data_IF_416552315582
#
_entry.id   IF_416552315582
#
_cell.length_a   1.000
_cell.length_b   1.000
_cell.length_c   1.000
_cell.angle_alpha   90.00
_cell.angle_beta   90.00
_cell.angle_gamma   90.00
#
_symmetry.space_group_name_H-M   'P 1'
#
loop_
_entity.id
_entity.type
_entity.pdbx_description
1 polymer ?
#
# COMPACT_ATOMS: atom_id res chain seq x y z
N UNK A 1 -1.72 3.89 -1.67
CA UNK A 1 -1.83 4.76 -0.99
C UNK A 1 -0.68 6.20 -0.69
N UNK A 2 -0.27 5.78 -1.75
CA UNK A 2 0.51 7.61 -1.87
C UNK A 2 -0.53 8.97 -2.39
N UNK A 3 -1.82 8.30 -3.06
CA UNK A 3 -2.37 9.59 -3.21
C UNK A 3 -3.03 10.47 -2.36
N UNK A 4 -3.55 9.20 -1.12
CA UNK A 4 -4.11 9.07 -0.06
C UNK A 4 -3.32 9.99 0.69
N UNK A 5 -2.43 9.60 1.15
CA UNK A 5 -1.55 10.35 1.84
C UNK A 5 -0.87 11.88 1.46
N UNK A 6 -1.23 12.67 0.29
CA UNK A 6 -1.03 13.81 -0.02
C UNK A 6 -1.81 14.30 0.07
N UNK A 7 -3.70 13.89 0.05
CA UNK A 7 -4.51 14.07 0.58
C UNK A 7 -4.80 14.61 2.06
N UNK A 8 -4.33 13.60 2.61
CA UNK A 8 -4.38 13.56 4.21
C UNK A 8 -3.55 15.01 4.62
N UNK A 9 -2.41 15.11 4.10
CA UNK A 9 -1.48 16.23 4.20
C UNK A 9 -1.94 18.15 4.13
N UNK A 10 -2.57 17.56 2.67
CA UNK A 10 -3.70 19.19 2.28
C UNK A 10 -4.25 19.13 3.06
N UNK A 11 -4.87 18.36 3.61
CA UNK A 11 -5.68 18.74 5.01
C UNK A 11 -5.23 18.71 6.10
N UNK A 12 -3.98 19.18 6.38
CA UNK A 12 -3.37 19.69 7.74
C UNK A 12 -3.18 18.49 8.78
N UNK A 13 -3.41 16.84 8.03
CA UNK A 13 -2.78 15.89 9.01
C UNK A 13 -1.64 15.45 9.06
N UNK A 14 -0.89 14.84 10.29
CA UNK A 14 0.61 14.48 9.82
C UNK A 14 0.37 12.95 9.54
N UNK A 15 1.35 12.94 8.79
CA UNK A 15 1.41 11.20 8.39
C UNK A 15 2.38 11.01 8.34
N UNK A 16 2.42 9.36 9.25
CA UNK A 16 3.91 8.93 9.15
C UNK A 16 3.94 7.80 8.10
N UNK A 17 4.92 7.04 7.66
CA UNK A 17 4.89 6.13 6.52
C UNK A 17 5.65 4.93 6.93
N UNK A 18 5.44 4.00 6.84
CA UNK A 18 6.51 2.56 7.07
C UNK A 18 6.40 1.25 6.09
N UNK A 19 7.44 1.19 5.35
CA UNK A 19 6.89 0.27 4.33
C UNK A 19 8.37 -0.72 5.14
N UNK A 20 7.59 -2.00 5.21
CA UNK A 20 8.15 -3.43 5.75
C UNK A 20 8.56 -4.18 5.16
N UNK A 21 9.54 -4.57 5.36
CA UNK A 21 10.78 -5.41 4.83
C UNK A 21 10.96 -6.72 5.65
N UNK A 22 11.73 -8.06 5.05
CA UNK A 22 12.12 -9.45 5.88
C UNK A 22 12.97 -8.82 7.18
N UNK A 23 13.53 -8.09 7.16
CA UNK A 23 14.77 -7.24 8.16
C UNK A 23 13.58 -6.53 9.63
N UNK A 24 12.60 -6.39 9.57
CA UNK A 24 11.74 -5.83 10.37
C UNK A 24 11.31 -7.12 11.35
N UNK A 25 11.44 -8.03 10.65
CA UNK A 25 11.35 -9.19 11.90
C UNK A 25 11.82 -9.25 13.10
N UNK A 26 13.14 -8.40 13.29
CA UNK A 26 13.18 -7.68 14.62
C UNK A 26 12.55 -7.12 15.41
N UNK A 27 11.98 -7.17 16.56
CA UNK A 27 10.99 -6.45 17.39
C UNK A 27 11.81 -5.28 18.12
N UNK A 28 13.25 -5.43 17.98
CA UNK A 28 13.68 -4.41 18.48
C UNK A 28 13.75 -3.15 17.72
N UNK A 29 14.46 -3.55 16.21
CA UNK A 29 14.23 -2.82 15.38
C UNK A 29 12.93 -1.84 14.97
N UNK A 30 11.93 -2.88 14.60
CA UNK A 30 10.60 -2.57 14.23
C UNK A 30 10.37 -1.57 15.28
N UNK A 31 10.45 -1.84 16.50
CA UNK A 31 10.15 -0.53 17.70
C UNK A 31 10.84 0.90 17.41
N UNK A 32 12.36 0.49 17.17
CA UNK A 32 12.65 1.65 16.34
C UNK A 32 12.08 2.37 15.60
N UNK A 33 11.71 2.03 13.95
CA UNK A 33 11.31 2.35 13.02
C UNK A 33 10.11 3.33 13.15
N UNK A 34 9.25 2.60 14.52
CA UNK A 34 7.88 3.33 14.62
C UNK A 34 8.06 4.41 15.90
N UNK A 35 9.23 4.51 16.20
CA UNK A 35 9.46 5.77 17.08
C UNK A 35 9.57 6.88 15.87
N UNK A 36 10.47 6.49 15.66
CA UNK A 36 11.17 7.55 14.04
C UNK A 36 10.59 7.55 13.11
N UNK A 37 9.04 7.01 12.75
CA UNK A 37 7.99 7.02 11.93
C UNK A 37 7.10 8.05 12.66
N UNK A 38 6.73 8.04 14.32
CA UNK A 38 5.75 8.43 14.72
C UNK A 38 6.71 10.16 14.81
N UNK A 39 7.70 10.00 15.96
CA UNK A 39 8.30 11.07 16.92
C UNK A 39 9.44 11.79 16.34
N UNK A 40 9.70 11.07 15.37
CA UNK A 40 11.41 11.85 14.78
C UNK A 40 12.44 11.96 16.03
N UNK A 41 12.09 10.85 16.89
CA UNK A 41 13.30 10.12 17.84
C UNK A 41 13.74 8.97 17.67
N UNK A 42 15.34 9.44 17.57
CA UNK A 42 16.34 7.87 18.29
C UNK A 42 15.86 7.35 19.97
N UNK A 43 15.74 6.02 19.60
CA UNK A 43 15.67 4.77 20.98
C UNK A 43 16.16 5.64 22.00
N UNK A 44 15.63 5.10 23.04
CA UNK A 44 16.28 5.68 24.51
C UNK A 44 17.44 4.49 24.40
N UNK A 45 18.74 4.75 24.57
CA UNK A 45 19.39 3.70 25.35
C UNK A 45 18.84 2.88 26.54
N UNK A 46 17.95 2.27 26.86
CA UNK A 46 17.99 1.85 27.77
C UNK A 46 16.95 0.56 27.44
N UNK A 47 16.53 0.35 25.90
CA UNK A 47 16.06 -0.71 25.57
C UNK A 47 16.74 -1.93 24.81
N UNK A 48 17.81 -1.71 25.39
CA UNK A 48 19.61 -2.47 25.53
C UNK A 48 19.49 -4.08 25.53
N UNK A 49 18.29 -4.74 26.20
CA UNK A 49 17.97 -5.76 26.52
C UNK A 49 17.07 -6.78 26.44
N UNK A 50 16.49 -6.33 24.91
CA UNK A 50 16.48 -8.19 24.40
C UNK A 50 14.77 -8.24 23.83
N UNK A 51 13.87 -6.98 24.63
CA UNK A 51 12.21 -7.72 24.55
C UNK A 51 11.25 -6.24 23.96
N UNK A 52 10.42 -6.10 23.14
CA UNK A 52 9.67 -5.38 23.16
C UNK A 52 8.46 -5.65 23.71
N UNK A 53 8.13 -5.09 25.50
CA UNK A 53 6.69 -5.22 26.11
C UNK A 53 5.69 -4.37 25.83
N UNK A 54 4.14 -4.03 25.81
CA UNK A 54 3.19 -3.94 25.78
C UNK A 54 3.53 -2.57 26.23
N UNK A 55 4.23 -2.40 27.30
CA UNK A 55 4.26 -0.94 28.10
C UNK A 55 5.17 -0.06 26.87
N UNK A 56 5.95 -0.64 26.49
CA UNK A 56 6.75 0.34 25.83
C UNK A 56 6.09 1.00 24.56
N UNK A 57 4.97 0.32 23.83
CA UNK A 57 3.91 0.49 23.09
C UNK A 57 3.02 1.55 23.83
N UNK A 58 2.42 0.92 25.06
CA UNK A 58 1.43 2.44 25.47
C UNK A 58 2.15 3.56 25.77
N UNK A 59 3.27 3.80 25.98
CA UNK A 59 4.24 5.04 26.44
C UNK A 59 4.51 5.94 25.27
N UNK A 60 5.15 4.60 23.91
CA UNK A 60 5.17 5.39 22.59
C UNK A 60 3.60 5.82 22.07
N UNK A 61 2.45 5.40 22.05
CA UNK A 61 1.10 6.12 21.91
C UNK A 61 0.83 7.31 22.71
N UNK A 62 1.52 7.27 24.20
CA UNK A 62 0.86 8.19 25.07
C UNK A 62 1.65 9.55 24.37
N UNK A 63 2.90 9.31 24.04
CA UNK A 63 3.19 10.31 23.29
C UNK A 63 3.38 11.11 22.04
N UNK A 64 2.87 10.54 21.05
CA UNK A 64 1.88 10.44 20.11
C UNK A 64 0.44 10.99 20.20
N UNK A 65 -0.21 10.68 21.35
CA UNK A 65 -1.47 11.89 21.96
C UNK A 65 -1.01 13.05 22.82
N UNK A 66 0.16 13.25 23.02
CA UNK A 66 0.16 14.34 23.41
C UNK A 66 0.87 15.65 22.33
N UNK A 67 1.15 15.08 21.42
CA UNK A 67 1.01 15.99 19.69
C UNK A 67 -0.16 16.14 19.24
N UNK A 68 -0.56 17.72 19.25
CA UNK A 68 -1.41 18.25 19.15
C UNK A 68 -1.67 18.07 17.51
N UNK A 69 -2.12 16.94 16.89
CA UNK A 69 -1.69 16.63 15.59
C UNK A 69 -2.28 15.18 15.35
N UNK A 70 -3.53 15.50 14.47
CA UNK A 70 -4.19 14.41 13.60
C UNK A 70 -3.40 13.31 12.37
N UNK A 71 -2.77 12.30 13.44
CA UNK A 71 -1.90 11.45 12.83
C UNK A 71 -2.60 10.74 12.01
N UNK A 72 -2.07 10.04 10.97
CA UNK A 72 -2.16 8.57 9.99
C UNK A 72 -0.64 7.85 9.95
N UNK A 73 -0.97 7.14 10.73
CA UNK A 73 0.13 6.09 10.11
C UNK A 73 -0.22 4.84 9.29
N UNK A 74 0.49 5.30 7.98
CA UNK A 74 0.77 4.31 7.13
C UNK A 74 1.75 2.97 7.28
N UNK A 75 1.03 1.66 6.69
CA UNK A 75 1.56 0.42 7.18
C UNK A 75 1.92 -0.11 5.38
N UNK A 76 2.76 -0.71 4.87
CA UNK A 76 2.75 -0.42 3.66
C UNK A 76 3.84 -2.29 4.03
N UNK A 77 3.48 -3.05 3.13
CA UNK A 77 3.54 -4.59 2.90
C UNK A 77 3.60 -5.30 4.27
N UNK A 78 2.47 -5.02 4.97
CA UNK A 78 2.63 -5.81 6.06
C UNK A 78 2.82 -7.38 6.12
N UNK A 79 2.24 -8.16 4.53
CA UNK A 79 2.61 -9.94 4.98
C UNK A 79 4.07 -10.04 4.96
N UNK A 80 4.99 -8.63 4.89
CA UNK A 80 6.34 -9.58 5.00
C UNK A 80 6.70 -9.65 6.78
N UNK A 81 6.04 -8.91 7.70
CA UNK A 81 5.92 -9.39 8.98
C UNK A 81 5.69 -10.66 9.28
N UNK A 82 6.44 -11.66 10.06
CA UNK A 82 6.20 -12.80 9.74
C UNK A 82 6.34 -13.23 11.63
N UNK A 83 7.11 -12.46 12.18
CA UNK A 83 7.63 -12.74 13.59
C UNK A 83 6.04 -12.69 14.79
N UNK A 84 6.01 -13.63 15.44
CA UNK A 84 4.97 -13.02 16.63
C UNK A 84 5.32 -11.77 17.42
N UNK A 85 6.09 -11.89 17.51
CA UNK A 85 6.75 -10.63 18.88
C UNK A 85 6.59 -9.45 18.02
N UNK A 86 6.34 -9.45 16.44
CA UNK A 86 6.46 -8.24 15.41
C UNK A 86 5.21 -7.97 15.70
N UNK A 87 4.20 -8.84 15.90
CA UNK A 87 3.23 -9.17 14.79
C UNK A 87 1.97 -8.75 16.41
N UNK A 88 2.50 -9.02 17.56
CA UNK A 88 2.60 -8.75 18.65
C UNK A 88 2.84 -7.03 18.99
N UNK A 89 3.53 -6.35 18.68
CA UNK A 89 3.67 -5.04 18.61
C UNK A 89 2.61 -4.09 17.82
N UNK A 90 2.02 -4.50 17.10
CA UNK A 90 1.20 -4.20 16.38
C UNK A 90 0.11 -3.96 16.95
N UNK A 91 -0.42 -5.65 17.09
CA UNK A 91 -1.63 -5.56 17.76
C UNK A 91 -1.84 -4.66 19.41
N UNK A 92 -0.76 -4.57 19.95
CA UNK A 92 -0.71 -3.37 20.99
C UNK A 92 -0.87 -2.20 20.55
N UNK A 93 -0.13 -1.83 19.72
CA UNK A 93 -0.45 -0.50 18.96
C UNK A 93 -2.03 0.04 18.56
N UNK A 94 -2.12 -0.96 18.37
CA UNK A 94 -3.71 -0.82 17.85
C UNK A 94 -5.21 -0.90 18.97
N UNK A 95 -4.49 -1.79 20.15
CA UNK A 95 -5.12 -1.48 21.21
C UNK A 95 -4.98 -0.32 21.88
N UNK A 96 -3.56 0.65 21.92
CA UNK A 96 -3.40 1.56 22.47
C UNK A 96 -3.84 2.76 21.74
N UNK A 97 -4.24 3.03 20.53
CA UNK A 97 -3.94 3.80 19.51
C UNK A 97 -4.99 5.05 19.86
N UNK A 98 -4.44 6.34 20.15
CA UNK A 98 -5.07 7.25 20.80
C UNK A 98 -6.14 8.07 19.60
N UNK A 99 -6.78 8.93 20.57
CA UNK A 99 -7.86 9.46 19.37
C UNK A 99 -7.66 10.08 18.24
N UNK A 100 -6.18 11.20 18.35
CA UNK A 100 -5.84 12.31 17.36
C UNK A 100 -4.71 11.01 16.34
N UNK A 101 -4.75 9.80 16.39
CA UNK A 101 -3.90 8.34 15.78
C UNK A 101 -5.38 7.94 15.02
N UNK A 102 -4.47 7.46 13.10
CA UNK A 102 -5.14 6.64 12.72
C UNK A 102 -4.32 5.27 12.28
N UNK A 103 -4.68 4.38 12.24
CA UNK A 103 -3.63 3.05 11.39
C UNK A 103 -4.30 2.91 10.17
N UNK A 104 -3.54 3.34 9.07
CA UNK A 104 -3.76 2.22 7.73
C UNK A 104 -2.78 1.24 7.34
N UNK A 105 -3.37 0.01 7.03
CA UNK A 105 -2.32 -1.18 6.67
C UNK A 105 -2.39 -1.62 5.93
N UNK A 106 -1.52 -1.37 4.63
CA UNK A 106 -2.28 -2.26 3.25
C UNK A 106 -1.04 -3.39 3.43
N UNK A 107 -1.72 -4.50 3.33
CA UNK A 107 -1.68 -6.41 2.84
C UNK A 107 -1.87 -6.89 2.29
N UNK A 108 -1.42 -8.22 1.61
CA UNK A 108 -1.97 -9.15 0.40
C UNK A 108 -2.31 -10.15 1.14
N UNK A 109 -1.98 -10.20 2.30
CA UNK A 109 -2.76 -11.14 3.58
C UNK A 109 -3.56 -10.01 4.70
N UNK A 110 -4.65 -10.75 5.19
CA UNK A 110 -5.32 -10.45 6.28
C UNK A 110 -4.62 -10.77 7.42
N UNK A 111 -4.38 -10.05 7.91
CA UNK A 111 -3.93 -10.31 9.46
C UNK A 111 -4.52 -11.31 10.14
N UNK A 112 -4.21 -12.52 11.12
CA UNK A 112 -5.01 -12.89 11.98
C UNK A 112 -5.35 -12.48 13.24
N UNK A 113 -5.73 -11.64 13.19
CA UNK A 113 -6.61 -10.84 14.50
C UNK A 113 -7.79 -10.97 14.06
N UNK A 114 -8.83 -10.83 15.40
CA UNK A 114 -9.87 -10.66 15.57
C UNK A 114 -9.96 -9.19 15.90
N UNK A 115 -10.94 -8.64 14.51
CA UNK A 115 -11.54 -7.20 15.01
C UNK A 115 -12.95 -7.32 15.08
N UNK A 116 -13.27 -8.32 15.53
CA UNK A 116 -15.14 -8.23 15.16
C UNK A 116 -15.99 -7.72 16.16
N UNK A 117 -15.17 -6.76 17.07
CA UNK A 117 -15.73 -5.42 17.99
C UNK A 117 -15.80 -4.34 17.17
N UNK A 118 -14.48 -3.84 16.20
CA UNK A 118 -14.49 -2.72 15.64
C UNK A 118 -15.29 -3.09 14.40
N UNK A 119 -15.44 -3.71 13.71
CA UNK A 119 -16.18 -4.24 12.94
C UNK A 119 -17.77 -3.83 12.99
N UNK A 120 -18.04 -4.42 14.44
CA UNK A 120 -19.81 -4.32 14.71
C UNK A 120 -19.66 -2.23 15.50
N UNK A 121 -18.75 -2.11 15.11
CA UNK A 121 -18.41 -0.78 16.18
C UNK A 121 -18.68 0.07 14.75
N UNK A 122 -18.27 -0.18 13.72
CA UNK A 122 -18.45 0.76 12.68
C UNK A 122 -16.35 1.48 12.58
N UNK A 123 -15.58 1.11 13.46
CA UNK A 123 -14.77 1.70 13.62
C UNK A 123 -13.46 0.96 12.65
N UNK A 124 -14.02 -0.15 11.97
CA UNK A 124 -12.82 -0.83 10.88
C UNK A 124 -13.65 -0.68 9.43
N UNK A 125 -12.55 -0.08 8.73
CA UNK A 125 -12.87 -0.09 7.32
C UNK A 125 -12.24 -0.76 6.37
N UNK A 126 -12.20 -2.04 5.51
CA UNK A 126 -11.49 -2.54 4.84
C UNK A 126 -11.90 -2.77 3.02
N UNK A 127 -10.95 -1.83 2.69
CA UNK A 127 -10.86 -1.62 1.47
C UNK A 127 -10.27 -3.17 0.63
N UNK A 128 -10.74 -3.62 -0.67
CA UNK A 128 -10.63 -5.42 -0.89
C UNK A 128 -10.19 -4.72 -2.02
N UNK A 129 -9.16 -5.77 -3.00
CA UNK A 129 -9.09 -5.74 -3.77
C UNK A 129 -9.68 -5.94 -4.85
N UNK A 130 -11.08 -6.42 -4.87
CA UNK A 130 -12.10 -5.82 -5.72
C UNK A 130 -13.16 -4.91 -5.64
N UNK A 131 -12.51 -4.03 -4.37
CA UNK A 131 -13.51 -2.51 -4.34
C UNK A 131 -12.57 -1.30 -5.15
N UNK A 132 -11.17 -1.94 -5.59
CA UNK A 132 -10.00 -1.30 -6.06
C UNK A 132 -9.75 -1.61 -7.21
N UNK A 133 -10.42 -2.83 -8.02
CA UNK A 133 -10.28 -2.89 -9.51
C UNK A 133 -10.99 -2.52 -10.11
N UNK A 134 -10.74 -1.48 -11.49
CA UNK A 134 -11.57 -0.54 -12.44
C UNK A 134 -12.50 -1.50 -12.46
N UNK A 135 -13.20 -1.00 -12.61
CA UNK A 135 -14.88 -1.82 -13.34
C UNK A 135 -15.09 -1.07 -14.75
N UNK A 136 -15.49 -1.67 -15.70
CA UNK A 136 -16.12 -1.36 -16.56
C UNK A 136 -16.89 0.09 -17.20
N UNK A 137 -17.38 0.51 -15.63
CA UNK A 137 -18.35 1.49 -15.37
C UNK A 137 -17.36 2.88 -15.71
N UNK A 138 -16.02 2.57 -15.48
CA UNK A 138 -15.30 3.36 -14.77
C UNK A 138 -14.49 3.68 -15.88
N UNK A 139 -14.44 2.97 -17.17
CA UNK A 139 -13.36 3.27 -18.56
C UNK A 139 -13.55 4.58 -19.29
N UNK A 140 -14.55 5.16 -18.94
CA UNK A 140 -14.64 6.48 -19.55
C UNK A 140 -13.66 7.41 -18.60
N UNK A 141 -13.53 7.15 -17.33
CA UNK A 141 -12.23 7.71 -16.32
C UNK A 141 -11.09 7.36 -16.30
N UNK A 142 -10.64 5.96 -16.74
CA UNK A 142 -9.65 5.33 -17.26
C UNK A 142 -8.91 6.06 -18.52
N UNK A 143 -10.36 5.63 -19.43
CA UNK A 143 -9.00 6.31 -20.92
C UNK A 143 -8.56 8.45 -20.36
N UNK A 144 -9.57 8.61 -19.54
CA UNK A 144 -9.16 10.23 -19.14
C UNK A 144 -8.04 10.21 -18.70
N UNK A 145 -7.65 9.43 -17.68
CA UNK A 145 -6.29 8.71 -16.76
C UNK A 145 -5.55 9.27 -17.62
N UNK A 146 -5.72 8.25 -18.58
CA UNK A 146 -4.49 7.50 -19.85
C UNK A 146 -4.17 8.58 -20.72
N UNK A 147 -5.07 9.55 -21.22
CA UNK A 147 -5.06 10.61 -22.06
C UNK A 147 -4.30 12.01 -21.23
N UNK A 148 -4.65 11.85 -20.13
CA UNK A 148 -3.34 12.96 -19.48
C UNK A 148 -1.98 12.34 -19.01
N UNK A 149 -1.84 11.21 -19.11
CA UNK A 149 -0.21 10.83 -18.97
C UNK A 149 0.06 10.75 -20.69
N UNK A 150 0.23 11.85 -21.07
CA UNK A 150 1.16 12.05 -22.35
C UNK A 150 0.48 11.04 -23.71
N UNK A 151 -0.74 10.67 -23.85
CA UNK A 151 -1.38 9.70 -24.78
C UNK A 151 -2.47 10.31 -25.90
N UNK A 152 -2.09 11.64 -26.52
CA UNK A 152 -2.33 12.41 -27.51
C UNK A 152 -2.90 11.62 -28.66
N UNK A 153 -1.74 10.64 -28.92
CA UNK A 153 -1.46 9.90 -30.15
C UNK A 153 -2.38 8.67 -30.35
N UNK A 154 -3.43 8.00 -29.20
CA UNK A 154 -4.29 6.87 -28.62
C UNK A 154 -5.14 7.29 -28.36
N UNK A 155 -6.58 7.08 -29.22
CA UNK A 155 -7.90 7.00 -29.56
C UNK A 155 -8.22 5.41 -28.98
N UNK A 156 -7.98 5.06 -27.65
CA UNK A 156 -8.72 4.36 -26.85
C UNK A 156 -10.19 4.41 -26.80
N UNK A 157 -10.70 3.67 -28.04
CA UNK A 157 -12.03 3.57 -27.95
C UNK A 157 -12.54 2.91 -26.77
N UNK A 158 -14.04 3.05 -25.93
CA UNK A 158 -14.87 2.44 -24.83
C UNK A 158 -14.29 0.80 -24.83
N UNK A 159 -14.68 0.62 -26.33
CA UNK A 159 -14.40 -1.20 -26.70
C UNK A 159 -13.18 -1.36 -26.29
N UNK A 160 -12.35 -0.97 -26.44
CA UNK A 160 -10.75 -1.35 -26.09
C UNK A 160 -10.40 -0.95 -24.86
N UNK A 161 -10.93 0.12 -24.01
CA UNK A 161 -10.76 -0.03 -22.65
C UNK A 161 -11.72 -0.87 -21.61
N UNK A 162 -13.02 -1.46 -21.98
CA UNK A 162 -13.61 -2.46 -21.75
C UNK A 162 -12.69 -4.14 -21.66
N UNK A 163 -12.50 -3.89 -22.73
CA UNK A 163 -11.64 -5.28 -23.44
C UNK A 163 -10.38 -5.22 -22.10
N UNK A 164 -9.32 -4.07 -22.08
CA UNK A 164 -8.03 -3.92 -21.38
C UNK A 164 -8.20 -4.35 -19.73
N UNK A 165 -9.90 -3.56 -19.37
CA UNK A 165 -10.53 -4.06 -17.83
C UNK A 165 -10.37 -5.51 -17.89
N UNK A 166 -11.21 -5.91 -18.72
CA UNK A 166 -11.35 -7.65 -18.81
C UNK A 166 -10.32 -8.45 -18.64
N UNK A 167 -9.16 -8.06 -19.46
CA UNK A 167 -7.85 -8.97 -20.11
C UNK A 167 -7.11 -8.44 -18.66
N UNK A 168 -7.37 -7.65 -17.62
CA UNK A 168 -6.32 -7.24 -16.49
C UNK A 168 -7.54 -7.30 -15.71
N UNK A 169 -8.20 -7.82 -15.37
CA UNK A 169 -9.33 -8.38 -14.05
C UNK A 169 -9.32 -6.47 -13.56
N UNK A 170 -9.21 -5.55 -14.18
CA UNK A 170 -9.85 -4.49 -13.43
C UNK A 170 -7.95 -3.79 -12.65
N UNK A 171 -7.16 -4.74 -12.55
CA UNK A 171 -5.73 -4.53 -11.62
C UNK A 171 -5.18 -2.81 -12.55
N UNK A 172 -5.52 -1.86 -11.83
CA UNK A 172 -4.43 -0.88 -12.33
C UNK A 172 -2.92 -0.90 -12.68
N UNK A 173 -1.99 -2.10 -12.15
CA UNK A 173 -0.65 -2.29 -12.32
C UNK A 173 -0.64 -3.24 -13.68
N UNK A 174 -1.86 -3.83 -14.24
CA UNK A 174 -2.17 -4.44 -15.81
C UNK A 174 -2.26 -3.68 -16.33
N UNK A 175 -3.35 -2.52 -16.15
CA UNK A 175 -3.20 -1.21 -17.19
C UNK A 175 -2.08 -0.55 -17.73
N UNK A 176 -1.58 -0.06 -16.39
CA UNK A 176 -0.13 0.87 -16.13
C UNK A 176 1.12 -0.27 -17.19
N UNK A 177 0.87 -1.67 -17.20
CA UNK A 177 1.85 -2.50 -17.97
C UNK A 177 1.65 -1.88 -19.43
N UNK A 178 0.07 -2.64 -19.91
CA UNK A 178 0.05 -2.26 -21.08
C UNK A 178 0.40 -0.51 -21.85
N UNK A 179 -0.16 0.40 -20.96
CA UNK A 179 0.59 1.94 -21.00
C UNK A 179 1.84 2.29 -21.40
N UNK A 180 2.87 1.32 -20.41
CA UNK A 180 3.94 1.05 -20.82
C UNK A 180 4.65 0.69 -21.97
N UNK A 181 3.78 -0.23 -22.45
CA UNK A 181 3.97 -1.31 -23.80
C UNK A 181 3.72 -0.73 -25.00
N UNK A 182 2.64 0.28 -24.81
CA UNK A 182 2.25 1.02 -25.89
C UNK A 182 3.04 2.47 -26.10
N UNK A 183 3.96 2.54 -25.19
CA UNK A 183 4.76 3.97 -25.59
C UNK A 183 5.78 3.24 -26.56
N UNK A 184 6.18 1.92 -26.53
CA UNK A 184 6.69 1.52 -27.26
C UNK A 184 6.59 0.54 -28.36
N UNK A 185 5.47 0.53 -28.56
CA UNK A 185 4.91 -0.26 -30.20
C UNK A 185 3.24 0.38 -30.46
N UNK A 186 3.31 0.56 -31.43
CA UNK A 186 2.20 0.62 -32.00
C UNK A 186 0.73 0.09 -32.31
N UNK A 187 1.36 -1.26 -32.19
CA UNK A 187 -0.15 -1.87 -32.10
C UNK A 187 -1.05 -2.46 -31.46
N UNK A 188 -1.95 -1.49 -31.01
CA UNK A 188 -2.75 -1.57 -29.33
C UNK A 188 -3.96 -2.42 -29.59
N UNK A 189 -4.09 -3.44 -30.82
CA UNK A 189 -5.31 -3.79 -31.05
C UNK A 189 -4.65 -5.76 -30.55
N UNK A 190 -3.61 -5.68 -31.28
CA UNK A 190 -2.65 -6.93 -31.25
C UNK A 190 -2.39 -7.46 -29.80
N UNK A 191 -1.98 -6.41 -29.17
CA UNK A 191 -1.45 -6.11 -28.27
C UNK A 191 -2.36 -6.71 -27.05
N UNK A 192 -3.53 -6.15 -27.02
CA UNK A 192 -4.87 -6.23 -25.87
C UNK A 192 -5.51 -7.58 -26.19
N UNK A 193 -5.59 -8.04 -27.26
CA UNK A 193 -6.17 -9.58 -27.87
C UNK A 193 -5.58 -10.39 -27.26
N UNK A 194 -4.17 -10.42 -27.61
CA UNK A 194 -3.20 -11.18 -27.10
C UNK A 194 -3.02 -11.62 -25.34
N UNK A 195 -2.95 -10.35 -24.83
CA UNK A 195 -3.06 -10.50 -23.73
C UNK A 195 -3.99 -11.33 -23.25
N UNK A 196 -3.34 -12.69 -22.24
CA UNK A 196 -4.13 -13.80 -22.29
C UNK A 196 -3.47 -14.44 -20.32
N UNK A 197 -4.18 -13.71 -19.78
CA UNK A 197 -4.17 -14.55 -18.27
C UNK A 197 -3.32 -13.35 -17.48
N UNK A 198 -4.02 -12.13 -16.63
CA UNK A 198 -3.06 -11.04 -15.79
C UNK A 198 -2.61 -12.15 -14.61
N UNK A 199 -1.14 -12.50 -14.96
CA UNK A 199 -0.49 -12.33 -13.80
C UNK A 199 1.04 -13.01 -14.54
N UNK A 200 0.87 -14.21 -15.28
CA UNK A 200 1.78 -14.78 -15.90
C UNK A 200 2.57 -14.17 -16.99
N UNK A 201 1.98 -13.70 -17.55
CA UNK A 201 2.81 -12.88 -19.09
C UNK A 201 2.95 -11.67 -18.71
N UNK A 202 2.70 -10.99 -17.90
CA UNK A 202 2.96 -9.53 -17.39
C UNK A 202 4.21 -9.65 -16.64
N UNK A 203 3.95 -10.89 -15.23
CA UNK A 203 5.35 -11.28 -14.60
C UNK A 203 6.80 -11.49 -15.31
N UNK A 204 6.17 -12.73 -16.67
CA UNK A 204 7.38 -13.03 -17.45
C UNK A 204 8.34 -12.05 -18.07
N UNK A 205 7.58 -10.77 -18.47
CA UNK A 205 8.01 -9.36 -19.25
C UNK A 205 8.78 -8.98 -18.42
N UNK A 206 8.21 -8.84 -17.17
CA UNK A 206 8.29 -7.63 -16.08
C UNK A 206 10.10 -8.21 -15.43
N UNK A 207 9.88 -9.67 -15.39
CA UNK A 207 11.27 -10.82 -15.07
C UNK A 207 12.38 -10.17 -16.43
N UNK A 208 12.24 -10.56 -17.38
CA UNK A 208 13.13 -10.30 -18.38
C UNK A 208 13.25 -9.14 -18.64
N UNK A 209 12.70 -7.83 -18.79
CA UNK A 209 12.94 -6.57 -18.91
C UNK A 209 14.24 -5.67 -17.77
N UNK A 210 13.43 -6.21 -16.28
CA UNK A 210 14.31 -5.71 -15.44
C UNK A 210 16.48 -6.60 -15.06
N UNK A 211 16.13 -7.44 -15.82
CA UNK A 211 17.26 -8.01 -16.17
C UNK A 211 18.00 -7.55 -17.26
N UNK A 212 17.62 -6.85 -18.36
CA UNK A 212 17.88 -5.94 -19.29
C UNK A 212 18.67 -4.59 -19.20
N UNK A 213 18.02 -3.71 -18.03
CA UNK A 213 17.86 -2.50 -17.57
C UNK A 213 19.06 -2.61 -16.65
N UNK A 214 19.17 -3.39 -15.80
CA UNK A 214 20.31 -3.45 -14.94
C UNK A 214 21.35 -3.63 -16.21
N UNK A 215 22.09 -2.32 -16.83
CA UNK A 215 23.51 -2.57 -17.29
C UNK A 215 24.49 -2.08 -16.25
N UNK A 216 26.17 -1.98 -15.77
CA UNK A 216 26.61 -2.42 -14.93
C UNK A 216 27.22 -1.04 -14.73
#
# INVERSE_FOLDING_TARGET
>A
MHQLSESLLAKGKKVCWLTLDDDDNDPIRLYQYLRLAFLDLEPPHSISYGQIHKQHIIELTQKVAEEDADTVLFIDEFEALTNPECLNIFWWLYQSLPENCHLLIASRVKPNWSFAKEYLLGRLKSVTESQLSIKQQESSALIQFLQQQNFDQLALSTELADQLIDKTEGWFTGIQFTNLYLKEHQDIHGFIQNLSGAHHQIVNYLSEQVFFTTRP
#
